data_IF_787349213643
#
_entry.id   IF_787349213643
#
_cell.length_a   1.000
_cell.length_b   1.000
_cell.length_c   1.000
_cell.angle_alpha   90.00
_cell.angle_beta   90.00
_cell.angle_gamma   90.00
#
_symmetry.space_group_name_H-M   'P 1'
#
loop_
_entity.id
_entity.type
_entity.pdbx_description
1 polymer ?
#
# COMPACT_ATOMS: atom_id res chain seq x y z
N UNK A 1 -10.94 -31.78 -14.57
CA UNK A 1 -11.85 -33.35 -14.35
C UNK A 1 -10.55 -34.78 -14.61
N UNK A 2 -9.46 -34.42 -13.54
CA UNK A 2 -8.26 -35.77 -13.31
C UNK A 2 -8.85 -36.41 -12.80
N UNK A 3 -9.36 -38.01 -13.29
CA UNK A 3 -10.15 -38.86 -12.54
C UNK A 3 -8.72 -39.33 -11.89
N UNK A 4 -8.57 -39.47 -10.60
CA UNK A 4 -7.19 -40.07 -9.80
C UNK A 4 -7.88 -41.47 -9.84
N UNK A 5 -7.35 -42.22 -10.74
CA UNK A 5 -7.26 -43.37 -10.70
C UNK A 5 -6.61 -43.84 -9.49
N UNK A 6 -6.62 -44.64 -9.01
CA UNK A 6 -5.72 -45.41 -7.65
C UNK A 6 -4.64 -45.85 -8.27
N UNK A 7 -3.17 -45.88 -7.81
CA UNK A 7 -2.47 -46.74 -8.83
C UNK A 7 -2.83 -48.29 -8.58
N UNK A 8 -2.54 -48.94 -9.69
CA UNK A 8 -2.61 -50.13 -9.62
C UNK A 8 -1.96 -50.84 -8.60
N UNK A 9 -1.24 -50.72 -8.36
CA UNK A 9 -0.41 -51.38 -7.29
C UNK A 9 -0.97 -51.11 -5.81
N UNK A 10 -1.45 -49.98 -5.37
CA UNK A 10 -2.41 -49.83 -4.41
C UNK A 10 -3.56 -50.25 -4.34
N UNK A 11 -4.11 -50.42 -5.29
CA UNK A 11 -5.15 -51.10 -5.62
C UNK A 11 -5.60 -52.67 -5.84
N UNK A 12 -4.32 -53.28 -5.75
CA UNK A 12 -3.84 -54.95 -5.12
C UNK A 12 -3.59 -55.14 -4.50
N UNK A 13 -2.95 -54.18 -3.21
CA UNK A 13 -3.07 -54.24 -1.83
C UNK A 13 -4.35 -54.00 -0.92
N UNK A 14 -5.36 -53.14 -1.59
CA UNK A 14 -6.20 -52.61 -0.48
C UNK A 14 -7.43 -53.34 -0.85
N UNK A 15 -7.37 -53.86 -1.96
CA UNK A 15 -8.75 -54.80 -2.48
C UNK A 15 -9.62 -53.42 -3.18
N UNK A 16 -10.29 -53.96 -4.08
CA UNK A 16 -11.06 -52.56 -4.76
C UNK A 16 -11.94 -52.01 -4.30
N UNK A 17 -12.63 -52.81 -3.20
CA UNK A 17 -14.04 -51.62 -2.30
C UNK A 17 -13.24 -50.82 -1.47
N UNK A 18 -11.88 -50.99 -0.78
CA UNK A 18 -11.06 -49.65 0.39
C UNK A 18 -10.30 -48.93 -0.64
N UNK A 19 -10.16 -48.89 -2.07
CA UNK A 19 -9.24 -48.32 -2.55
C UNK A 19 -10.43 -47.31 -3.49
N UNK A 20 -11.39 -47.62 -3.71
CA UNK A 20 -13.06 -46.68 -4.08
C UNK A 20 -13.12 -45.87 -2.93
N UNK A 21 -12.98 -46.84 -1.65
CA UNK A 21 -13.14 -45.58 -0.53
C UNK A 21 -12.04 -44.70 0.14
N UNK A 22 -11.07 -44.85 -0.45
CA UNK A 22 -10.06 -43.91 0.00
C UNK A 22 -10.06 -42.79 -1.24
N UNK A 23 -9.97 -42.96 -2.73
CA UNK A 23 -10.28 -42.41 -3.48
C UNK A 23 -11.86 -41.04 -3.18
N UNK A 24 -12.94 -41.47 -2.59
CA UNK A 24 -14.29 -40.86 -2.34
C UNK A 24 -13.70 -40.02 -1.09
N UNK A 25 -12.44 -40.83 0.14
CA UNK A 25 -12.07 -39.82 1.20
C UNK A 25 -11.31 -38.56 1.01
N UNK A 26 -10.47 -38.98 -0.40
CA UNK A 26 -9.14 -38.12 -0.09
C UNK A 26 -10.24 -37.34 -1.29
N UNK A 27 -10.77 -37.22 -2.46
CA UNK A 27 -11.70 -36.28 -3.20
C UNK A 27 -12.77 -35.62 -2.58
N UNK A 28 -13.23 -36.01 -1.24
CA UNK A 28 -14.13 -35.52 -0.13
C UNK A 28 -12.96 -34.36 0.85
N UNK A 29 -11.85 -34.54 0.62
CA UNK A 29 -10.60 -33.69 1.63
C UNK A 29 -9.77 -32.72 -0.03
N UNK A 30 -9.45 -32.82 -0.86
CA UNK A 30 -8.43 -31.96 -1.22
C UNK A 30 -9.48 -31.01 -1.93
N UNK A 31 -10.54 -31.01 -1.94
CA UNK A 31 -11.41 -29.60 -3.09
C UNK A 31 -11.32 -28.50 -1.34
N UNK A 32 -12.01 -28.94 -0.51
CA UNK A 32 -11.55 -28.05 0.70
C UNK A 32 -10.77 -27.13 1.07
N UNK A 33 -9.74 -28.03 0.48
CA UNK A 33 -8.19 -27.82 1.58
C UNK A 33 -7.52 -26.28 0.54
N UNK A 34 -7.98 -26.56 -0.52
CA UNK A 34 -7.08 -25.64 -2.08
C UNK A 34 -7.93 -24.26 -1.30
N UNK A 35 -9.35 -24.32 -1.12
CA UNK A 35 -10.19 -23.11 -1.19
C UNK A 35 -9.90 -22.24 0.34
N UNK A 36 -9.79 -23.06 0.86
CA UNK A 36 -9.18 -22.59 2.70
C UNK A 36 -7.72 -21.83 2.53
N UNK A 37 -6.60 -22.72 1.64
CA UNK A 37 -5.59 -21.61 2.19
C UNK A 37 -5.40 -20.80 0.74
N UNK A 38 -6.13 -20.76 -0.10
CA UNK A 38 -6.37 -19.84 -0.69
C UNK A 38 -7.25 -18.39 -0.08
N UNK A 39 -8.19 -18.85 0.88
CA UNK A 39 -8.54 -17.69 1.72
C UNK A 39 -8.03 -17.33 2.25
N UNK A 40 -7.15 -17.83 3.54
CA UNK A 40 -6.21 -17.63 4.68
C UNK A 40 -5.16 -16.73 3.50
N UNK A 41 -4.44 -16.92 2.18
CA UNK A 41 -3.87 -15.94 2.02
C UNK A 41 -4.60 -14.69 1.40
N UNK A 42 -5.30 -14.78 0.81
CA UNK A 42 -6.06 -13.34 0.36
C UNK A 42 -6.64 -12.68 1.40
N UNK A 43 -7.33 -13.82 3.08
CA UNK A 43 -7.02 -12.64 4.23
C UNK A 43 -5.78 -12.08 4.67
N UNK A 44 -4.86 -12.70 4.33
CA UNK A 44 -3.46 -12.10 4.57
C UNK A 44 -3.29 -11.26 4.03
N UNK A 45 -3.52 -11.55 2.51
CA UNK A 45 -2.58 -10.32 2.05
C UNK A 45 -3.35 -9.61 1.97
N UNK A 46 -4.82 -9.23 2.02
CA UNK A 46 -5.69 -7.85 2.38
C UNK A 46 -5.27 -7.38 3.29
N UNK A 47 -5.39 -7.89 4.86
CA UNK A 47 -4.80 -7.20 5.94
C UNK A 47 -3.54 -6.86 5.90
N UNK A 48 -2.36 -7.53 5.36
CA UNK A 48 -1.11 -6.67 5.09
C UNK A 48 -1.20 -5.41 4.13
N UNK A 49 -1.73 -5.39 3.10
CA UNK A 49 -2.04 -4.24 1.85
C UNK A 49 -3.16 -3.23 2.55
N UNK A 50 -3.74 -3.34 3.68
CA UNK A 50 -4.13 -2.43 4.38
C UNK A 50 -3.60 -1.18 4.69
N UNK A 51 -2.78 -2.58 5.99
CA UNK A 51 -1.44 -2.08 6.81
C UNK A 51 -0.58 -1.04 6.31
N UNK A 52 -0.11 -1.54 5.27
CA UNK A 52 1.22 -0.99 4.35
C UNK A 52 0.52 0.08 3.46
N UNK A 53 -0.89 -0.08 2.89
CA UNK A 53 -1.33 1.18 2.68
C UNK A 53 -2.03 2.24 3.15
N UNK A 54 -2.40 2.01 4.28
CA UNK A 54 -1.90 2.83 5.63
C UNK A 54 -1.26 3.61 6.00
N UNK A 55 -0.08 3.05 6.29
CA UNK A 55 1.15 3.62 6.53
C UNK A 55 1.97 4.35 5.50
N UNK A 56 2.05 4.22 4.22
CA UNK A 56 2.17 4.64 2.94
C UNK A 56 1.57 5.92 2.95
N UNK A 57 0.06 5.80 3.22
CA UNK A 57 -0.73 7.19 3.12
C UNK A 57 -0.49 8.13 4.15
N UNK A 58 0.12 7.80 5.35
CA UNK A 58 0.20 8.45 6.51
C UNK A 58 1.82 9.02 6.04
N UNK A 59 2.34 8.45 5.71
CA UNK A 59 3.58 9.11 5.55
C UNK A 59 3.74 10.18 4.41
N UNK A 60 3.05 9.68 3.63
CA UNK A 60 3.35 10.29 2.27
C UNK A 60 2.24 11.90 2.50
N UNK A 61 1.22 11.63 3.41
CA UNK A 61 0.60 13.24 3.89
C UNK A 61 1.50 13.85 4.80
N UNK A 62 2.39 13.30 6.14
CA UNK A 62 3.17 13.91 6.48
C UNK A 62 3.97 15.03 5.45
N UNK A 63 5.01 13.74 4.86
CA UNK A 63 6.15 14.49 4.00
C UNK A 63 5.46 15.88 3.02
N UNK A 64 4.47 15.61 2.45
CA UNK A 64 3.67 16.32 2.05
C UNK A 64 3.42 17.65 2.62
N UNK A 65 2.90 18.00 3.83
CA UNK A 65 2.76 18.78 5.08
C UNK A 65 3.69 19.19 5.21
N UNK A 66 4.91 18.91 5.82
CA UNK A 66 5.97 19.39 6.27
C UNK A 66 6.83 20.37 4.84
N UNK A 67 6.82 19.59 3.61
CA UNK A 67 7.39 20.18 2.45
C UNK A 67 6.26 21.44 2.07
N UNK A 68 5.10 21.36 2.24
CA UNK A 68 4.12 22.86 2.01
C UNK A 68 4.51 23.96 3.03
N UNK A 69 4.76 23.32 4.59
CA UNK A 69 5.17 24.14 5.45
C UNK A 69 6.82 25.00 5.23
N UNK A 70 7.70 24.17 4.71
CA UNK A 70 8.96 24.63 4.68
C UNK A 70 8.88 25.59 3.06
N UNK A 71 7.88 25.40 2.64
CA UNK A 71 7.56 26.15 1.13
C UNK A 71 7.10 27.42 1.43
N UNK A 72 6.09 27.43 2.58
CA UNK A 72 5.33 28.55 2.79
C UNK A 72 6.80 29.48 3.81
N UNK A 73 7.09 28.57 4.84
CA UNK A 73 8.19 29.87 5.52
C UNK A 73 9.03 30.49 4.71
N UNK A 74 9.81 29.51 3.53
CA UNK A 74 10.53 30.10 3.01
C UNK A 74 10.25 31.41 1.68
N UNK A 75 9.02 31.28 1.44
CA UNK A 75 8.13 32.37 0.78
C UNK A 75 7.78 33.18 1.74
N UNK A 76 7.23 33.19 2.69
CA UNK A 76 7.21 33.81 3.76
C UNK A 76 8.26 35.05 4.03
N UNK A 77 9.70 34.06 4.61
CA UNK A 77 11.07 35.34 4.06
C UNK A 77 11.34 36.07 3.24
N UNK A 78 11.45 35.29 2.11
CA UNK A 78 11.79 35.95 0.98
C UNK A 78 10.77 37.22 0.44
N UNK A 79 9.57 37.00 1.08
CA UNK A 79 8.25 38.29 0.73
C UNK A 79 8.50 39.21 1.61
N UNK A 80 9.21 39.50 2.57
CA UNK A 80 9.82 40.17 3.84
C UNK A 80 10.94 40.57 3.42
N UNK A 81 11.60 39.89 2.78
CA UNK A 81 13.09 40.78 1.95
C UNK A 81 12.69 41.82 0.91
N UNK A 82 11.58 41.23 -0.19
CA UNK A 82 10.89 42.20 -1.26
C UNK A 82 10.19 43.21 -0.62
N UNK A 83 9.46 43.23 0.73
CA UNK A 83 9.07 44.55 1.43
C UNK A 83 9.98 45.37 1.85
N UNK A 84 11.28 44.93 1.97
CA UNK A 84 12.40 45.82 2.96
C UNK A 84 12.99 46.39 1.63
N UNK A 85 13.13 45.47 0.55
CA UNK A 85 13.94 46.65 -0.59
C UNK A 85 12.85 47.12 -1.31
N UNK A 86 11.34 47.23 -1.39
CA UNK A 86 10.81 47.94 -1.74
C UNK A 86 9.94 49.28 -1.07
N UNK A 87 10.25 49.26 0.61
CA UNK A 87 10.40 50.14 1.14
C UNK A 87 11.59 51.10 1.40
N UNK A 88 12.54 50.82 1.24
CA UNK A 88 13.71 51.54 1.05
C UNK A 88 14.32 52.12 -0.37
N UNK A 89 13.15 51.38 -1.45
CA UNK A 89 13.34 52.02 -2.83
C UNK A 89 12.35 53.16 -2.73
N UNK A 90 11.13 52.87 -2.31
CA UNK A 90 10.23 54.26 -2.10
C UNK A 90 10.52 55.66 -1.29
N UNK A 91 11.54 54.71 -0.21
CA UNK A 91 12.02 56.13 0.40
C UNK A 91 12.98 56.92 0.01
N UNK A 92 13.53 55.81 -0.65
CA UNK A 92 14.52 56.84 -1.13
C UNK A 92 13.86 58.17 -2.67
N UNK A 93 13.18 57.49 -2.83
CA UNK A 93 12.63 58.18 -4.00
C UNK A 93 11.60 59.16 -3.51
N UNK A 94 10.77 58.83 -2.20
CA UNK A 94 10.40 60.25 -1.88
C UNK A 94 10.96 61.19 -1.31
N UNK A 95 12.03 60.62 -0.45
CA UNK A 95 13.30 62.02 -0.06
C UNK A 95 14.01 62.28 -1.12
N UNK A 96 14.13 62.16 -2.16
CA UNK A 96 14.56 63.11 -3.20
C UNK A 96 13.77 64.00 -4.02
N UNK A 97 12.37 63.53 -4.17
CA UNK A 97 11.28 64.64 -4.55
C UNK A 97 10.91 65.67 -3.15
N UNK A 98 11.30 65.26 -2.08
CA UNK A 98 11.19 66.39 -1.21
C UNK A 98 11.85 67.88 -1.30
N UNK A 99 11.59 68.91 -1.72
CA UNK A 99 12.93 69.62 -1.83
C UNK A 99 12.65 70.64 -0.35
N UNK A 100 14.25 70.57 0.54
CA UNK A 100 14.06 71.37 1.13
C UNK A 100 14.54 72.55 1.16
#
# INVERSE_FOLDING_TARGET
>A
MSQSLVPSSLRKQLGDEAALDLSVWIDAHEQPWGDRVLQAAADRFGRVLAEELGKLRAEVHKEITTAKFEILKWSFLFWLGQIAVITGLLSWMLGDIAPR
#
